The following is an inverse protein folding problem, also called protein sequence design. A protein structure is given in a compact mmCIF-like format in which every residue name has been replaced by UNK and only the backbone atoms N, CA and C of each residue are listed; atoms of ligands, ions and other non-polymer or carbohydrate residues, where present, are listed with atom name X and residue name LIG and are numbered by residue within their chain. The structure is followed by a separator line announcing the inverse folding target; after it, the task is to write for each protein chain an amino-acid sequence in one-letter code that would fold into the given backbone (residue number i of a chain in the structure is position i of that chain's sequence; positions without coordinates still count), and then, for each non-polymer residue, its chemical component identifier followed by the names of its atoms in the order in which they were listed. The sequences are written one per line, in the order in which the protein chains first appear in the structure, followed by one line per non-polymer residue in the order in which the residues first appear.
data_IF_984928361716
#
_entry.id   IF_984928361716
#
_cell.length_a   1.000
_cell.length_b   1.000
_cell.length_c   1.000
_cell.angle_alpha   90.00
_cell.angle_beta   90.00
_cell.angle_gamma   90.00
#
_symmetry.space_group_name_H-M   'P 1'
#
loop_
_entity.id
_entity.type
_entity.pdbx_description
1 polymer ?
#
# COMPACT_ATOMS: atom_id res chain seq x y z
N UNK A 1 -70.01 60.49 0.25
CA UNK A 1 -68.99 60.44 -1.06
C UNK A 1 -68.25 59.34 -1.04
N UNK A 2 -68.30 58.16 -1.95
CA UNK A 2 -67.43 57.54 -2.78
C UNK A 2 -66.94 56.46 -1.53
N UNK A 3 -67.53 55.55 -1.11
CA UNK A 3 -67.16 54.22 -2.28
C UNK A 3 -65.88 53.22 -1.61
N UNK A 4 -65.95 52.09 -0.82
CA UNK A 4 -65.92 50.73 -1.71
C UNK A 4 -64.45 50.57 -2.13
N UNK A 5 -64.26 49.01 -1.84
CA UNK A 5 -64.38 48.11 -1.83
C UNK A 5 -62.82 46.91 -1.54
N UNK A 6 -63.15 45.82 -0.77
CA UNK A 6 -62.49 44.61 -1.23
C UNK A 6 -62.00 43.79 -0.61
N UNK A 7 -61.56 42.60 -0.11
CA UNK A 7 -62.58 41.42 -0.38
C UNK A 7 -62.08 40.03 0.17
N UNK A 8 -63.07 39.14 0.28
CA UNK A 8 -63.13 37.56 1.28
C UNK A 8 -61.84 36.91 0.76
N UNK A 9 -62.13 35.96 2.07
CA UNK A 9 -61.49 35.09 2.49
C UNK A 9 -61.76 33.52 1.20
N UNK A 10 -60.53 32.83 1.38
CA UNK A 10 -61.15 31.40 1.14
C UNK A 10 -60.05 30.53 1.32
N UNK A 11 -60.08 29.18 2.27
CA UNK A 11 -59.42 27.93 2.29
C UNK A 11 -59.52 27.24 1.44
N UNK A 12 -59.36 26.22 0.74
CA UNK A 12 -58.94 24.65 1.04
C UNK A 12 -58.16 23.97 0.08
N UNK A 13 -58.02 22.55 0.51
CA UNK A 13 -57.23 21.68 0.00
C UNK A 13 -56.38 21.47 -1.22
N UNK A 14 -55.17 20.74 -0.26
CA UNK A 14 -54.64 19.43 -1.28
C UNK A 14 -54.73 19.31 -2.76
N UNK A 15 -53.30 19.18 -3.59
CA UNK A 15 -52.74 17.74 -3.86
C UNK A 15 -50.93 17.94 -4.00
N UNK A 16 -50.25 16.66 -4.25
CA UNK A 16 -49.12 16.22 -4.82
C UNK A 16 -48.44 16.97 -5.38
N UNK A 17 -46.69 16.88 -4.57
CA UNK A 17 -45.63 15.71 -5.51
C UNK A 17 -45.40 16.68 -6.44
N UNK A 18 -44.10 16.79 -5.90
CA UNK A 18 -42.53 16.65 -7.20
C UNK A 18 -41.47 16.88 -6.15
N UNK A 19 -41.35 15.91 -5.80
CA UNK A 19 -39.96 15.65 -4.95
C UNK A 19 -38.77 15.49 -6.25
N UNK A 20 -38.46 15.99 -7.02
CA UNK A 20 -36.86 16.07 -7.80
C UNK A 20 -36.09 16.09 -6.93
N UNK A 21 -35.92 14.86 -6.16
CA UNK A 21 -34.46 14.38 -5.27
C UNK A 21 -33.60 14.58 -6.47
N UNK A 22 -32.72 15.17 -6.18
CA UNK A 22 -31.07 15.21 -7.45
C UNK A 22 -30.90 14.10 -6.51
N UNK A 23 -31.06 12.75 -6.96
CA UNK A 23 -30.29 11.11 -6.76
C UNK A 23 -28.85 11.44 -6.88
N UNK A 24 -28.24 12.44 -6.86
CA UNK A 24 -26.48 12.32 -6.67
C UNK A 24 -26.11 11.23 -5.48
N UNK A 25 -25.95 10.26 -6.27
CA UNK A 25 -25.25 9.42 -5.28
C UNK A 25 -23.80 9.65 -5.54
N UNK A 26 -23.57 10.76 -4.17
CA UNK A 26 -22.20 11.17 -3.93
C UNK A 26 -21.75 9.75 -2.80
N UNK A 27 -21.16 8.75 -3.52
CA UNK A 27 -20.09 8.05 -3.21
C UNK A 27 -18.87 8.89 -2.98
N UNK A 28 -19.42 9.21 -1.51
CA UNK A 28 -18.13 10.03 -0.96
C UNK A 28 -16.50 8.69 -0.47
N UNK A 29 -16.12 9.37 -2.28
CA UNK A 29 -14.82 8.13 -2.24
C UNK A 29 -13.84 8.36 -1.56
N UNK A 30 -13.80 7.36 -0.03
CA UNK A 30 -12.96 7.59 0.99
C UNK A 30 -11.97 7.22 0.25
N UNK A 31 -10.80 8.20 0.71
CA UNK A 31 -9.69 8.51 0.52
C UNK A 31 -8.43 7.54 0.77
N UNK A 32 -7.46 7.25 0.84
CA UNK A 32 -6.14 6.42 1.37
C UNK A 32 -4.92 7.73 1.84
N UNK A 33 -4.64 7.13 2.90
CA UNK A 33 -3.42 8.20 3.36
C UNK A 33 -2.13 6.82 3.33
N UNK A 34 -1.29 7.60 2.61
CA UNK A 34 -0.17 6.62 2.85
C UNK A 34 1.23 7.99 3.74
N UNK A 35 1.53 7.20 5.27
CA UNK A 35 2.51 8.02 5.66
C UNK A 35 3.63 7.33 6.18
N UNK A 36 4.90 8.06 6.14
CA UNK A 36 6.26 7.23 6.51
C UNK A 36 7.49 8.27 5.90
N UNK A 37 8.51 7.30 6.12
CA UNK A 37 9.52 7.91 6.35
C UNK A 37 10.37 7.88 4.55
N UNK A 38 11.60 8.25 5.09
CA UNK A 38 12.32 8.99 3.72
C UNK A 38 12.07 7.72 2.55
N UNK A 39 11.99 6.68 2.92
CA UNK A 39 11.23 5.47 1.63
C UNK A 39 10.29 5.94 0.82
N UNK A 40 8.98 6.59 0.99
CA UNK A 40 8.24 7.24 0.46
C UNK A 40 8.71 8.64 -0.40
N UNK A 41 9.94 8.83 -0.55
CA UNK A 41 10.47 9.90 -1.27
C UNK A 41 10.28 9.42 -2.58
N UNK A 42 10.37 8.94 -3.18
CA UNK A 42 10.17 8.57 -4.78
C UNK A 42 8.65 7.95 -5.12
N UNK A 43 7.45 7.25 -4.08
CA UNK A 43 6.58 7.12 -4.84
C UNK A 43 5.81 8.04 -5.51
N UNK A 44 5.42 7.51 -6.72
CA UNK A 44 4.86 8.46 -7.69
C UNK A 44 3.13 8.61 -7.40
N UNK A 45 2.77 10.05 -6.71
CA UNK A 45 1.48 10.11 -6.41
C UNK A 45 0.16 10.06 -7.73
N UNK A 46 1.09 10.16 -8.67
CA UNK A 46 -0.18 10.61 -10.36
C UNK A 46 -0.41 8.84 -10.74
N UNK A 47 -0.11 7.93 -10.55
CA UNK A 47 -0.58 6.44 -11.02
C UNK A 47 -1.28 5.94 -9.94
N UNK A 48 -1.35 6.42 -8.67
CA UNK A 48 -2.51 6.09 -7.42
C UNK A 48 -3.83 6.50 -7.51
N UNK A 49 -4.82 5.95 -7.31
CA UNK A 49 -6.37 5.86 -6.63
C UNK A 49 -6.58 6.43 -5.70
N UNK A 50 -7.00 7.66 -5.41
CA UNK A 50 -8.11 8.14 -4.23
C UNK A 50 -6.55 8.03 -3.11
N UNK A 51 -5.44 8.16 -3.02
CA UNK A 51 -4.15 8.16 -2.14
C UNK A 51 -3.38 9.43 -2.24
N UNK A 52 -3.18 9.96 -1.03
CA UNK A 52 -2.92 10.88 -0.26
C UNK A 52 -1.34 10.30 0.19
N UNK A 53 -0.57 10.36 -0.43
CA UNK A 53 1.10 10.55 0.05
C UNK A 53 1.75 11.44 0.99
N UNK A 54 2.03 11.25 2.29
CA UNK A 54 2.67 12.36 3.01
C UNK A 54 4.26 11.29 3.57
N UNK A 55 5.60 12.08 2.65
CA UNK A 55 7.03 11.53 3.30
C UNK A 55 7.09 12.61 4.46
N UNK A 56 7.58 11.90 5.29
CA UNK A 56 8.37 12.49 6.43
C UNK A 56 9.62 11.92 6.64
N UNK A 57 10.94 12.48 6.24
CA UNK A 57 11.84 11.90 6.35
C UNK A 57 12.63 12.30 7.68
N UNK A 58 13.32 11.52 7.92
CA UNK A 58 14.02 10.66 9.24
C UNK A 58 13.25 10.86 10.74
N UNK A 59 11.78 10.39 10.25
CA UNK A 59 10.77 10.16 11.51
C UNK A 59 11.02 8.56 12.05
N UNK A 60 10.42 8.61 12.90
CA UNK A 60 10.29 7.38 13.95
C UNK A 60 8.96 7.11 14.08
N UNK A 61 8.50 5.74 14.34
CA UNK A 61 7.51 5.20 14.58
C UNK A 61 6.28 5.99 15.33
N UNK A 62 7.60 6.40 16.80
CA UNK A 62 6.67 7.69 17.46
C UNK A 62 6.60 8.76 17.04
N UNK A 63 7.05 9.36 16.37
CA UNK A 63 6.53 10.49 15.40
C UNK A 63 5.59 10.60 14.47
N UNK A 64 5.41 9.62 14.34
CA UNK A 64 4.01 9.40 12.71
C UNK A 64 3.04 8.99 14.08
N UNK A 65 2.56 8.61 14.84
CA UNK A 65 1.80 8.03 15.94
C UNK A 65 1.71 9.82 16.48
N UNK A 66 2.38 10.46 16.71
CA UNK A 66 2.08 12.22 17.34
C UNK A 66 1.68 12.59 16.39
N UNK A 67 1.78 12.70 15.28
CA UNK A 67 0.94 13.30 14.13
C UNK A 67 -0.43 12.74 14.21
N UNK A 68 -0.51 11.67 13.42
CA UNK A 68 -1.74 11.15 13.70
C UNK A 68 -2.82 11.03 14.56
N UNK A 69 -1.92 11.25 16.21
CA UNK A 69 -2.87 11.69 16.87
C UNK A 69 -3.39 12.99 16.69
N UNK A 70 -3.35 13.99 16.40
CA UNK A 70 -3.68 15.17 16.00
C UNK A 70 -4.00 15.56 14.19
N UNK A 71 -4.13 14.48 13.91
CA UNK A 71 -4.76 14.89 12.05
C UNK A 71 -6.23 14.26 12.10
N UNK A 72 -6.96 14.71 11.87
CA UNK A 72 -8.34 14.46 11.38
C UNK A 72 -8.53 13.37 10.28
N UNK A 73 -8.47 11.80 10.75
CA UNK A 73 -8.74 11.28 9.61
C UNK A 73 -10.07 10.49 8.88
N UNK A 74 -11.14 11.39 9.56
CA UNK A 74 -12.41 10.99 9.24
C UNK A 74 -12.56 10.67 7.76
N UNK A 75 -11.42 11.32 7.12
CA UNK A 75 -12.00 11.53 5.16
C UNK A 75 -11.26 10.16 4.35
N UNK A 76 -10.87 9.91 5.57
CA UNK A 76 -10.01 8.44 5.02
C UNK A 76 -10.40 6.91 5.32
N UNK A 77 -10.09 6.07 4.16
CA UNK A 77 -11.35 4.81 4.77
C UNK A 77 -10.13 4.01 4.98
N UNK A 78 -8.61 4.20 4.68
CA UNK A 78 -7.52 3.64 5.10
C UNK A 78 -6.28 4.57 5.47
N UNK A 79 -5.65 3.73 6.38
CA UNK A 79 -3.97 4.71 6.92
C UNK A 79 -3.06 3.28 6.94
N UNK A 80 -1.69 4.12 5.65
CA UNK A 80 -1.16 2.75 5.92
C UNK A 80 0.39 3.60 5.97
N UNK A 81 1.29 3.26 7.32
CA UNK A 81 1.97 3.21 8.13
C UNK A 81 3.52 2.93 7.51
N UNK A 82 4.14 2.97 6.85
CA UNK A 82 5.29 2.74 6.40
C UNK A 82 6.74 3.59 7.15
N UNK A 83 6.58 3.17 8.39
CA UNK A 83 8.23 4.00 9.20
C UNK A 83 8.62 2.52 9.79
N UNK A 84 9.83 3.12 10.59
CA UNK A 84 10.63 2.04 11.32
C UNK A 84 11.76 1.46 11.24
N UNK A 85 12.68 2.00 10.29
CA UNK A 85 13.53 2.23 9.80
C UNK A 85 14.62 2.54 10.29
N UNK A 86 14.27 3.82 10.67
CA UNK A 86 14.79 5.13 11.79
C UNK A 86 14.58 4.60 13.49
N UNK A 87 13.89 3.98 13.62
CA UNK A 87 13.89 3.38 15.10
C UNK A 87 15.02 2.18 15.61
N UNK A 88 15.36 1.68 14.08
CA UNK A 88 16.76 0.65 14.35
C UNK A 88 18.19 1.34 14.58
N UNK A 89 18.86 0.85 15.53
CA UNK A 89 20.17 1.74 15.85
C UNK A 89 21.53 0.29 15.29
N UNK A 90 22.24 0.94 15.70
CA UNK A 90 23.45 -0.17 15.33
C UNK A 90 23.71 -1.04 16.51
N UNK A 91 23.17 -1.14 17.57
CA UNK A 91 23.27 -1.64 18.84
C UNK A 91 23.17 -3.09 19.08
N UNK A 92 23.76 -4.00 19.28
CA UNK A 92 23.05 -5.37 19.73
C UNK A 92 22.28 -6.11 19.96
N UNK A 93 21.81 -5.06 20.80
CA UNK A 93 20.68 -5.37 21.86
C UNK A 93 19.51 -5.41 21.17
N UNK A 94 18.43 -5.99 22.12
CA UNK A 94 16.60 -6.54 21.02
C UNK A 94 16.04 -5.22 21.86
N UNK A 95 16.45 -3.63 22.65
CA UNK A 95 16.03 -2.26 22.90
C UNK A 95 15.53 -1.90 21.97
N UNK A 96 15.55 -1.67 20.39
CA UNK A 96 15.07 -1.39 19.59
C UNK A 96 13.89 -2.07 18.77
N UNK A 97 13.84 -3.40 18.87
CA UNK A 97 12.76 -4.35 18.63
C UNK A 97 11.41 -4.03 19.67
N UNK A 98 12.03 -3.81 20.76
CA UNK A 98 10.98 -4.11 21.73
C UNK A 98 10.40 -2.24 21.99
N UNK A 99 10.87 -1.64 21.48
CA UNK A 99 10.54 0.07 21.05
C UNK A 99 9.60 -0.03 19.95
N UNK A 100 9.87 -0.72 19.11
CA UNK A 100 9.26 -0.79 17.32
C UNK A 100 7.69 -2.08 17.90
N UNK A 101 7.78 -2.69 18.68
CA UNK A 101 6.72 -2.99 19.06
C UNK A 101 5.35 -2.51 20.32
N UNK A 102 6.41 -1.54 21.08
CA UNK A 102 5.27 -0.90 21.70
C UNK A 102 4.80 0.44 21.15
N UNK A 103 5.01 0.92 20.03
CA UNK A 103 5.65 2.27 19.36
C UNK A 103 4.74 1.87 18.60
N UNK A 104 4.01 0.97 17.79
CA UNK A 104 3.38 -0.13 16.56
C UNK A 104 2.30 0.01 18.00
N UNK A 105 1.78 -0.51 18.64
CA UNK A 105 1.39 -0.87 19.72
C UNK A 105 -0.01 0.17 19.89
N UNK A 106 1.46 2.00 20.37
CA UNK A 106 0.44 2.62 20.74
C UNK A 106 -0.12 3.07 19.30
N UNK A 107 0.27 3.51 18.27
CA UNK A 107 -0.11 4.00 16.72
C UNK A 107 -1.31 3.18 16.79
N UNK A 108 -1.11 1.82 16.95
CA UNK A 108 -2.70 0.77 16.41
C UNK A 108 -3.71 1.77 17.31
N UNK A 109 -3.27 1.85 18.67
CA UNK A 109 -4.25 2.45 19.98
C UNK A 109 -5.12 3.89 19.29
N UNK A 110 -4.01 4.99 19.31
CA UNK A 110 -3.94 6.25 19.09
C UNK A 110 -5.21 6.13 17.54
N UNK A 111 -5.31 5.28 16.52
CA UNK A 111 -6.06 5.28 15.11
C UNK A 111 -7.45 4.50 15.58
N UNK A 112 -7.41 3.62 16.56
CA UNK A 112 -8.33 2.89 16.81
C UNK A 112 -9.47 3.46 17.55
N UNK A 113 -9.08 4.13 18.92
CA UNK A 113 -9.68 4.77 19.68
C UNK A 113 -10.25 6.07 19.50
N UNK A 114 -9.32 6.70 18.00
CA UNK A 114 -9.84 8.43 17.82
C UNK A 114 -11.08 7.75 16.53
N UNK A 115 -10.26 7.00 15.78
CA UNK A 115 -10.82 7.13 14.44
C UNK A 115 -11.72 4.98 14.02
N UNK A 116 -12.14 4.68 14.81
CA UNK A 116 -12.50 3.45 14.52
C UNK A 116 -13.30 2.70 13.09
N UNK A 117 -13.42 3.54 12.28
CA UNK A 117 -13.73 3.43 11.15
C UNK A 117 -12.53 3.15 10.07
N UNK A 118 -11.57 4.16 10.48
CA UNK A 118 -10.62 3.70 9.60
C UNK A 118 -9.63 2.90 9.66
N UNK A 119 -9.49 1.95 8.70
CA UNK A 119 -8.38 0.77 8.17
C UNK A 119 -6.84 0.68 8.22
N UNK A 120 -6.54 0.71 9.56
CA UNK A 120 -5.39 0.78 9.60
C UNK A 120 -4.11 -0.65 9.01
N UNK A 121 -3.03 0.17 8.29
CA UNK A 121 -2.14 -1.00 8.00
C UNK A 121 -1.22 -0.43 8.27
N UNK A 122 -0.03 -1.43 9.04
CA UNK A 122 1.17 -1.32 9.06
C UNK A 122 2.10 -1.83 8.03
N UNK A 123 2.91 -1.33 7.64
CA UNK A 123 3.91 -1.53 6.36
C UNK A 123 4.84 -1.57 6.92
N UNK A 124 5.75 -3.75 6.52
CA UNK A 124 6.92 -3.62 7.14
C UNK A 124 7.98 -2.95 6.81
N UNK A 125 9.02 -2.99 7.39
CA UNK A 125 10.39 -2.31 6.67
C UNK A 125 11.09 -2.91 5.86
N UNK A 126 11.19 -2.60 5.15
CA UNK A 126 12.19 -2.67 3.65
C UNK A 126 13.13 -3.26 4.03
N UNK A 127 14.15 -4.48 3.54
CA UNK A 127 15.16 -5.09 3.59
C UNK A 127 16.19 -4.23 3.41
N UNK A 128 17.01 -4.33 4.04
CA UNK A 128 18.29 -3.15 3.70
C UNK A 128 19.63 -3.42 3.05
N UNK A 129 19.80 -3.11 2.31
CA UNK A 129 21.20 -3.68 1.69
C UNK A 129 22.53 -3.11 2.30
N UNK A 130 22.64 -1.71 3.01
CA UNK A 130 23.69 -1.00 3.36
C UNK A 130 24.36 -1.83 4.52
N UNK A 131 25.52 -1.71 5.28
CA UNK A 131 26.77 -1.90 6.29
C UNK A 131 26.26 -1.30 7.56
N UNK A 132 25.51 -0.24 7.46
CA UNK A 132 25.19 0.86 8.62
C UNK A 132 24.65 -0.22 9.89
N UNK A 133 23.43 -1.19 9.60
CA UNK A 133 22.87 -1.85 10.66
C UNK A 133 22.93 -2.99 10.41
N UNK A 134 23.10 -3.79 11.56
CA UNK A 134 23.36 -5.41 11.47
C UNK A 134 21.53 -6.11 10.46
N UNK A 135 21.85 -6.84 9.28
CA UNK A 135 21.05 -6.56 8.85
C UNK A 135 19.64 -7.85 9.31
N UNK A 136 20.52 -8.38 10.56
CA UNK A 136 19.48 -8.98 11.60
C UNK A 136 18.13 -8.54 12.41
N UNK A 137 18.76 -7.06 12.37
CA UNK A 137 17.79 -6.38 13.17
C UNK A 137 16.56 -6.44 12.25
N UNK A 138 16.16 -6.01 10.35
CA UNK A 138 15.06 -5.53 10.02
C UNK A 138 14.26 -7.22 10.38
N UNK A 139 14.63 -7.99 10.53
CA UNK A 139 13.68 -9.53 10.23
C UNK A 139 12.36 -9.04 11.60
N UNK A 140 13.78 -9.36 13.08
CA UNK A 140 13.03 -9.34 14.11
C UNK A 140 11.91 -8.07 14.23
N UNK A 141 12.13 -7.24 13.61
CA UNK A 141 11.38 -6.08 13.68
C UNK A 141 10.10 -5.71 13.02
N UNK A 142 10.30 -6.28 11.57
CA UNK A 142 9.19 -6.80 10.62
C UNK A 142 8.04 -8.00 11.33
N UNK A 143 8.96 -9.03 12.22
CA UNK A 143 8.04 -9.67 12.94
C UNK A 143 7.38 -9.41 14.60
N UNK A 144 7.62 -8.07 15.06
CA UNK A 144 7.09 -7.58 16.27
C UNK A 144 6.56 -6.71 15.51
N UNK A 145 6.41 -5.77 14.63
CA UNK A 145 5.04 -4.91 13.71
C UNK A 145 4.42 -6.49 13.13
N UNK A 146 4.52 -7.08 12.99
CA UNK A 146 3.42 -8.51 12.43
C UNK A 146 2.75 -8.65 13.52
N UNK A 147 3.64 -9.13 14.69
CA UNK A 147 2.65 -9.68 15.63
C UNK A 147 1.79 -8.25 16.55
N UNK A 148 2.09 -6.90 15.97
CA UNK A 148 1.63 -6.51 16.82
C UNK A 148 -0.07 -6.11 15.79
N UNK A 149 0.20 -6.62 14.56
CA UNK A 149 -0.95 -6.06 13.49
C UNK A 149 -2.19 -6.89 13.93
N UNK A 150 -1.08 -8.20 13.93
CA UNK A 150 -2.30 -9.51 14.16
C UNK A 150 -3.16 -9.26 15.31
N UNK A 151 -2.08 -9.18 16.50
CA UNK A 151 -2.69 -9.02 17.75
C UNK A 151 -4.14 -7.85 17.74
N UNK A 152 -3.40 -6.54 17.17
CA UNK A 152 -4.69 -5.43 17.28
C UNK A 152 -5.44 -5.71 16.17
N UNK A 153 -5.43 -6.60 15.28
CA UNK A 153 -6.12 -6.60 14.01
C UNK A 153 -6.02 -5.63 12.92
N UNK A 154 -5.22 -5.41 12.69
CA UNK A 154 -4.87 -4.66 11.79
C UNK A 154 -4.15 -5.07 10.30
N UNK A 155 -4.04 -4.29 9.36
CA UNK A 155 -3.63 -4.87 8.70
C UNK A 155 -2.10 -5.19 8.23
N UNK A 156 -1.32 -5.56 7.86
CA UNK A 156 0.09 -5.71 7.37
C UNK A 156 0.16 -5.94 5.88
N UNK A 157 1.55 -5.30 5.65
CA UNK A 157 2.40 -5.18 4.28
C UNK A 157 3.64 -5.74 4.28
N UNK A 158 3.42 -7.00 3.84
CA UNK A 158 5.19 -7.60 3.98
C UNK A 158 5.93 -7.44 3.04
N UNK A 159 7.08 -6.39 2.90
CA UNK A 159 8.25 -5.93 1.85
C UNK A 159 8.85 -7.23 2.11
N UNK A 160 9.27 -7.88 2.63
CA UNK A 160 10.56 -8.82 3.03
C UNK A 160 10.84 -9.40 1.63
N UNK A 161 10.22 -10.93 1.36
CA UNK A 161 10.45 -11.34 0.08
C UNK A 161 10.74 -10.61 -0.92
N UNK A 162 10.12 -9.93 -1.36
CA UNK A 162 9.67 -8.82 -2.58
C UNK A 162 10.65 -8.36 -2.98
N UNK A 163 11.50 -8.03 -2.07
CA UNK A 163 13.00 -7.27 -2.03
C UNK A 163 14.13 -8.42 -2.58
N UNK A 164 13.60 -10.11 -2.79
CA UNK A 164 14.46 -10.86 -2.87
C UNK A 164 15.01 -11.58 -4.02
N UNK A 165 15.69 -11.78 -4.56
CA UNK A 165 15.83 -12.67 -6.15
C UNK A 165 14.87 -14.57 -4.82
N UNK A 166 15.26 -15.29 -5.68
CA UNK A 166 14.15 -16.34 -5.00
C UNK A 166 15.68 -17.23 -4.50
N UNK A 167 16.94 -17.28 -4.83
CA UNK A 167 17.59 -17.19 -4.07
C UNK A 167 18.15 -16.67 -2.59
N UNK A 168 16.96 -15.36 -2.12
CA UNK A 168 17.57 -14.94 -0.99
C UNK A 168 18.21 -13.99 -1.06
N UNK A 169 19.06 -13.73 -1.94
CA UNK A 169 19.84 -12.51 -2.09
C UNK A 169 19.01 -11.21 -2.46
N UNK A 170 19.56 -9.97 -1.99
CA UNK A 170 19.02 -8.86 -2.07
C UNK A 170 18.93 -8.29 -4.08
N UNK A 171 17.68 -8.23 -4.07
CA UNK A 171 17.75 -7.47 -5.65
C UNK A 171 18.35 -6.09 -5.29
N UNK A 172 19.45 -5.66 -5.14
CA UNK A 172 19.99 -4.28 -5.46
C UNK A 172 19.84 -3.72 -6.13
N UNK A 173 19.22 -3.87 -7.55
CA UNK A 173 18.27 -2.61 -8.23
C UNK A 173 17.51 -2.27 -7.89
N UNK A 174 16.78 -2.63 -6.71
CA UNK A 174 15.69 -1.93 -5.85
C UNK A 174 16.02 -0.59 -5.40
N UNK A 175 17.50 -0.63 -5.41
CA UNK A 175 17.86 0.26 -3.93
C UNK A 175 18.54 1.48 -5.00
N UNK A 176 18.95 2.46 -3.85
CA UNK A 176 19.18 3.88 -4.18
C UNK A 176 21.25 3.77 -3.53
N UNK A 177 21.84 4.16 -4.12
CA UNK A 177 23.12 4.20 -4.22
C UNK A 177 23.70 3.82 -2.72
N UNK A 178 23.06 4.52 -1.77
CA UNK A 178 23.55 4.61 -0.51
C UNK A 178 23.13 3.05 0.50
N UNK A 179 22.05 2.35 -0.79
CA UNK A 179 21.76 0.64 -0.47
C UNK A 179 20.83 0.86 0.80
N UNK A 180 20.22 1.87 1.21
CA UNK A 180 19.36 1.92 2.44
C UNK A 180 17.86 2.68 2.05
N UNK A 181 18.38 3.60 1.09
CA UNK A 181 16.94 3.61 0.50
C UNK A 181 16.06 3.24 -1.06
N UNK A 182 15.52 2.81 -1.08
CA UNK A 182 14.50 2.36 -2.19
C UNK A 182 14.68 2.88 -3.38
N UNK A 183 15.15 2.61 -4.50
CA UNK A 183 15.33 3.57 -5.69
C UNK A 183 14.04 3.90 -6.31
N UNK A 184 14.43 4.91 -7.05
CA UNK A 184 13.25 5.96 -7.81
C UNK A 184 12.05 4.99 -8.97
N UNK A 185 12.66 4.14 -9.34
CA UNK A 185 11.96 3.62 -10.13
C UNK A 185 11.56 2.26 -9.39
N UNK A 186 12.22 1.07 -9.48
CA UNK A 186 11.86 -0.33 -9.42
C UNK A 186 11.55 -0.46 -7.97
N UNK A 187 12.30 0.19 -7.20
CA UNK A 187 12.33 -0.11 -5.62
C UNK A 187 10.74 0.62 -4.91
N UNK A 188 10.38 2.13 -5.62
CA UNK A 188 9.40 2.39 -5.21
C UNK A 188 8.09 1.79 -5.58
N UNK A 189 8.06 1.35 -6.89
CA UNK A 189 6.72 0.69 -8.09
C UNK A 189 7.03 -0.52 -7.12
N UNK A 190 8.02 -1.60 -6.65
CA UNK A 190 7.53 -2.58 -5.82
C UNK A 190 7.35 -2.33 -4.39
N UNK A 191 7.26 -0.92 -3.56
CA UNK A 191 6.71 -1.31 -2.48
C UNK A 191 5.27 -0.87 -2.64
N UNK A 192 4.74 -0.22 -3.62
CA UNK A 192 3.44 0.16 -4.54
C UNK A 192 2.78 -0.62 -4.27
N UNK A 193 3.33 -1.66 -5.06
CA UNK A 193 3.18 -2.75 -5.30
C UNK A 193 2.36 -3.57 -4.51
N UNK A 194 3.14 -4.32 -3.47
CA UNK A 194 3.22 -4.51 -1.97
C UNK A 194 1.86 -4.04 -1.34
N UNK A 195 2.02 -2.80 -1.03
CA UNK A 195 1.18 -2.16 -0.05
C UNK A 195 -0.03 -2.17 -1.01
N UNK A 196 -0.79 -2.25 -2.24
CA UNK A 196 -1.82 -2.38 -3.31
C UNK A 196 -2.52 -3.72 -3.16
N UNK A 197 -1.42 -5.33 -2.24
CA UNK A 197 -1.97 -6.33 -2.53
C UNK A 197 -2.73 -6.27 -0.80
N UNK A 198 -2.75 -5.23 -0.02
CA UNK A 198 -3.20 -5.41 1.26
C UNK A 198 -4.60 -4.16 0.60
N UNK A 199 -4.07 -2.87 0.85
CA UNK A 199 -5.01 -1.98 0.44
C UNK A 199 -5.31 -1.05 -0.79
N UNK A 200 -5.85 -1.26 -1.95
CA UNK A 200 -6.07 -1.22 -3.29
C UNK A 200 -6.26 0.77 -3.39
N UNK A 201 -4.22 1.05 -3.82
CA UNK A 201 -4.46 2.25 -4.16
C UNK A 201 -3.80 2.48 -5.45
N UNK A 202 -3.38 1.43 -6.34
CA UNK A 202 -3.94 1.42 -7.95
C UNK A 202 -5.29 1.27 -8.66
N UNK A 203 -5.04 1.96 -9.67
CA UNK A 203 -6.76 1.67 -10.28
C UNK A 203 -7.12 0.46 -10.71
N UNK A 204 -8.12 -0.13 -9.70
CA UNK A 204 -8.53 -1.24 -10.42
C UNK A 204 -8.34 -1.77 -12.03
N UNK A 205 -7.47 -2.45 -12.33
CA UNK A 205 -7.48 -2.40 -14.20
C UNK A 205 -8.72 -3.27 -14.21
N UNK A 206 -9.86 -2.39 -14.86
CA UNK A 206 -10.98 -2.69 -15.65
C UNK A 206 -11.01 -3.93 -15.85
N UNK A 207 -11.07 -4.74 -15.33
CA UNK A 207 -10.41 -6.90 -16.50
C UNK A 207 -9.33 -5.83 -17.25
N UNK A 208 -8.36 -5.28 -16.99
CA UNK A 208 -6.98 -5.88 -18.26
C UNK A 208 -7.42 -6.96 -18.53
N UNK A 209 -7.58 -7.78 -19.81
CA UNK A 209 -7.87 -8.99 -19.66
C UNK A 209 -7.05 -9.49 -19.13
N UNK A 210 -7.61 -10.70 -18.00
CA UNK A 210 -7.03 -11.90 -17.79
C UNK A 210 -6.04 -12.30 -19.15
N UNK A 211 -4.99 -12.23 -19.30
CA UNK A 211 -4.25 -12.14 -21.30
C UNK A 211 -5.13 -12.87 -21.67
N UNK A 212 -6.01 -12.59 -22.46
CA UNK A 212 -6.65 -13.07 -23.66
C UNK A 212 -5.53 -13.89 -24.51
N UNK A 213 -5.65 -15.29 -24.16
CA UNK A 213 -4.53 -16.22 -24.91
C UNK A 213 -4.78 -15.99 -26.73
N UNK A 214 -3.89 -14.98 -26.69
CA UNK A 214 -3.65 -14.57 -28.44
C UNK A 214 -3.62 -15.61 -29.06
N UNK A 215 -4.56 -16.36 -29.67
CA UNK A 215 -4.48 -17.56 -30.41
C UNK A 215 -3.13 -16.99 -30.94
N UNK A 216 -2.12 -17.71 -31.20
CA UNK A 216 -1.09 -17.46 -32.25
C UNK A 216 0.18 -16.62 -31.40
N UNK A 217 0.41 -16.48 -30.64
CA UNK A 217 1.33 -15.59 -29.82
C UNK A 217 2.11 -16.42 -29.27
N UNK A 218 3.67 -16.46 -29.15
CA UNK A 218 4.58 -17.69 -28.76
C UNK A 218 4.84 -17.31 -27.46
N UNK A 219 5.06 -18.37 -26.36
CA UNK A 219 5.06 -18.02 -25.11
C UNK A 219 6.44 -17.27 -24.51
N UNK A 220 6.32 -16.86 -23.38
CA UNK A 220 7.46 -15.99 -22.95
C UNK A 220 8.77 -16.64 -22.87
N UNK A 221 9.79 -16.39 -23.84
CA UNK A 221 11.39 -17.00 -24.01
C UNK A 221 11.66 -17.32 -22.53
N UNK A 222 11.51 -16.09 -21.56
CA UNK A 222 12.21 -16.42 -20.62
C UNK A 222 11.94 -17.61 -19.15
N UNK A 223 10.27 -17.47 -19.71
CA UNK A 223 9.96 -18.27 -18.15
C UNK A 223 8.86 -19.25 -18.97
N UNK A 224 8.34 -19.26 -20.14
CA UNK A 224 7.25 -20.70 -20.84
C UNK A 224 6.25 -20.03 -20.68
N UNK A 225 5.51 -19.00 -19.79
CA UNK A 225 4.04 -18.77 -19.39
C UNK A 225 3.51 -17.69 -20.91
N UNK A 226 2.61 -18.13 -21.26
CA UNK A 226 1.77 -17.10 -21.99
C UNK A 226 1.40 -15.99 -21.23
N UNK A 227 0.97 -15.18 -21.99
CA UNK A 227 0.19 -13.91 -21.91
C UNK A 227 0.66 -12.50 -21.26
N UNK A 228 2.19 -12.59 -21.95
CA UNK A 228 2.96 -11.55 -21.59
C UNK A 228 4.78 -11.38 -23.00
N UNK A 229 5.13 -10.42 -22.93
CA UNK A 229 6.12 -10.44 -23.54
C UNK A 229 7.37 -10.80 -23.02
N UNK A 230 8.68 -11.45 -23.52
CA UNK A 230 9.89 -11.71 -22.85
C UNK A 230 10.04 -9.87 -22.26
N UNK A 231 10.09 -9.40 -22.71
CA UNK A 231 10.57 -7.92 -22.15
C UNK A 231 9.91 -7.39 -20.75
N UNK A 232 8.76 -8.08 -20.64
CA UNK A 232 7.64 -8.01 -19.77
C UNK A 232 7.68 -8.98 -18.65
N UNK A 233 8.32 -9.90 -18.43
CA UNK A 233 8.61 -11.18 -18.00
C UNK A 233 8.66 -10.35 -16.41
N UNK A 234 8.05 -11.01 -15.07
CA UNK A 234 8.55 -10.46 -14.17
C UNK A 234 9.53 -11.30 -13.30
N UNK A 235 10.05 -11.88 -14.08
CA UNK A 235 11.57 -12.67 -13.40
C UNK A 235 12.29 -12.03 -13.97
N UNK A 236 12.97 -10.65 -15.05
CA UNK A 236 13.79 -10.41 -15.56
C UNK A 236 14.70 -10.83 -16.50
N UNK A 237 14.57 -12.43 -16.51
CA UNK A 237 15.57 -13.14 -17.30
C UNK A 237 15.35 -14.84 -17.69
N UNK A 238 15.70 -15.04 -18.10
CA UNK A 238 15.69 -16.78 -18.22
C UNK A 238 15.96 -17.23 -17.36
N UNK A 239 14.77 -18.27 -16.78
CA UNK A 239 14.58 -18.81 -15.50
C UNK A 239 15.30 -20.34 -16.04
N UNK A 240 15.92 -20.75 -15.11
CA UNK A 240 16.46 -22.47 -14.99
C UNK A 240 15.36 -23.50 -14.52
N UNK A 241 14.81 -24.51 -15.53
CA UNK A 241 14.20 -25.38 -15.13
C UNK A 241 14.87 -26.08 -13.88
N UNK A 242 13.89 -26.65 -12.86
CA UNK A 242 14.23 -27.54 -11.95
C UNK A 242 14.36 -29.15 -12.15
N UNK A 243 13.58 -29.36 -13.44
CA UNK A 243 13.41 -30.76 -13.73
C UNK A 243 14.34 -31.14 -14.29
N UNK A 244 14.69 -30.66 -15.96
CA UNK A 244 15.41 -30.86 -16.53
C UNK A 244 16.99 -29.85 -16.97
N UNK A 245 17.20 -28.81 -15.71
CA UNK A 245 17.92 -27.80 -15.78
C UNK A 245 18.11 -27.34 -17.14
N UNK A 246 17.45 -27.06 -18.46
CA UNK A 246 17.39 -25.97 -19.38
C UNK A 246 16.92 -24.54 -18.64
N UNK A 247 17.15 -24.04 -19.47
CA UNK A 247 16.86 -22.28 -19.37
C UNK A 247 15.03 -22.15 -20.17
N UNK A 248 14.58 -21.15 -19.91
CA UNK A 248 13.03 -20.55 -20.37
C UNK A 248 11.68 -21.11 -20.18
N UNK A 249 11.74 -22.22 -19.41
CA UNK A 249 10.81 -22.68 -18.94
C UNK A 249 10.44 -22.84 -17.07
N UNK A 250 9.52 -22.79 -16.96
CA UNK A 250 8.91 -23.76 -15.76
C UNK A 250 9.38 -24.99 -15.14
N UNK A 251 9.87 -25.84 -14.07
CA UNK A 251 9.00 -27.08 -13.96
C UNK A 251 8.22 -27.71 -14.52
N UNK A 252 6.72 -27.02 -13.31
CA UNK A 252 5.56 -27.34 -13.98
C UNK A 252 5.49 -27.40 -15.84
N UNK A 253 6.10 -27.01 -16.52
CA UNK A 253 5.75 -26.99 -17.95
C UNK A 253 6.98 -27.56 -18.62
N UNK A 254 7.87 -28.54 -17.90
CA UNK A 254 9.08 -28.94 -19.05
C UNK A 254 8.47 -30.17 -19.12
N UNK A 255 8.57 -30.81 -20.63
CA UNK A 255 8.89 -31.64 -20.99
C UNK A 255 9.60 -32.78 -21.09
N UNK A 256 10.52 -32.28 -20.64
CA UNK A 256 12.12 -33.71 -20.42
C UNK A 256 11.28 -34.20 -19.00
#
# INVERSE_FOLDING_TARGET
MSANTTDHSAQHDTTAQSNREESGSNKDTKKVLLIGDSNLKYVNTRGLQDTIVMTRPGRRLKDISQELDTTDLQSYSHVVVHAGTNDLTEREDEHDIANIGKEAERLCTIVKDKHPRVKLALSGICPRADRALPAAKVAPANAALRRVADERRVLYVDNEGSFQYRNGQLDESLYDRDRLHISRRRGASRLVANINEVVPILPTRSRMQQPRQIPGEPPCHFCGESGHVTRACRHGGPIRCKSCNQLGHKAKMCRF
#
